data_IF_953236838422
#
_entry.id   IF_953236838422
#
_cell.length_a   1.000
_cell.length_b   1.000
_cell.length_c   1.000
_cell.angle_alpha   90.00
_cell.angle_beta   90.00
_cell.angle_gamma   90.00
#
_symmetry.space_group_name_H-M   'P 1'
#
loop_
_entity.id
_entity.type
_entity.pdbx_description
1 polymer ?
#
# COMPACT_ATOMS: atom_id res chain seq x y z
N UNK A 1 15.48 -2.52 13.34
CA UNK A 1 15.25 -1.91 14.27
C UNK A 1 14.42 -1.81 14.70
N UNK A 2 13.75 -2.47 15.85
CA UNK A 2 11.94 -2.29 16.35
C UNK A 2 12.16 -0.98 17.53
N UNK A 3 11.41 0.11 16.78
CA UNK A 3 11.02 1.00 17.83
C UNK A 3 9.84 0.81 18.49
N UNK A 4 10.18 0.55 20.35
CA UNK A 4 8.59 0.42 20.83
C UNK A 4 8.02 1.67 20.34
N UNK A 5 6.30 1.13 20.54
CA UNK A 5 5.41 2.68 20.73
C UNK A 5 5.54 3.62 22.29
N UNK A 6 5.52 4.75 22.23
CA UNK A 6 5.16 4.99 22.91
C UNK A 6 4.57 5.29 23.91
N UNK A 7 4.66 5.44 25.43
CA UNK A 7 3.99 5.01 27.05
C UNK A 7 2.79 5.94 26.83
N UNK A 8 1.79 5.82 27.14
CA UNK A 8 0.51 5.96 27.28
C UNK A 8 1.07 7.88 27.92
N UNK A 9 1.99 7.78 28.95
CA UNK A 9 2.69 8.87 30.08
C UNK A 9 3.08 9.72 28.75
N UNK A 10 3.67 9.15 27.79
CA UNK A 10 4.44 10.29 26.48
C UNK A 10 3.55 10.61 26.04
N UNK A 11 2.05 9.94 25.33
CA UNK A 11 1.32 10.77 24.49
C UNK A 11 -0.08 11.58 25.57
N UNK A 12 0.38 11.61 26.84
CA UNK A 12 -0.46 12.28 27.62
C UNK A 12 0.15 13.64 27.60
N UNK A 13 1.62 13.90 27.52
CA UNK A 13 1.99 14.81 27.95
C UNK A 13 1.65 15.90 26.29
N UNK A 14 1.28 15.40 25.77
CA UNK A 14 1.00 16.28 24.49
C UNK A 14 -0.36 16.09 24.23
N UNK A 15 -1.38 15.39 25.24
CA UNK A 15 -3.03 15.49 25.06
C UNK A 15 -3.17 14.49 24.10
N UNK A 16 -2.47 13.78 23.54
CA UNK A 16 -2.45 12.65 22.74
C UNK A 16 -3.25 11.13 23.63
N UNK A 17 -3.91 10.33 22.93
CA UNK A 17 -4.08 8.93 23.81
C UNK A 17 -3.84 7.99 22.66
N UNK A 18 -4.18 6.30 23.20
CA UNK A 18 -4.18 5.52 22.17
C UNK A 18 -4.46 5.09 20.88
N UNK A 19 -5.53 5.67 20.92
CA UNK A 19 -6.41 6.28 19.52
C UNK A 19 -5.96 7.00 18.53
N UNK A 20 -5.14 7.86 18.99
CA UNK A 20 -4.52 9.31 18.09
C UNK A 20 -3.37 8.44 17.56
N UNK A 21 -2.75 7.06 17.98
CA UNK A 21 -1.60 6.48 17.69
C UNK A 21 -2.15 5.89 16.58
N UNK A 22 -1.89 6.34 15.06
CA UNK A 22 -1.78 5.31 13.70
C UNK A 22 -1.45 3.99 13.69
N UNK A 23 -2.05 3.17 13.78
CA UNK A 23 -2.08 1.76 13.45
C UNK A 23 -1.15 1.01 12.66
N UNK A 24 -0.10 1.09 12.88
CA UNK A 24 1.48 0.61 12.66
C UNK A 24 1.44 -0.96 11.83
N UNK A 25 1.73 -1.11 10.83
CA UNK A 25 1.73 -2.67 10.27
C UNK A 25 3.03 -2.88 10.09
N UNK A 26 3.41 -3.92 10.55
CA UNK A 26 5.28 -4.59 9.59
C UNK A 26 4.86 -5.22 8.92
N UNK A 27 5.21 -4.74 7.62
CA UNK A 27 5.65 -5.01 5.68
C UNK A 27 7.06 -5.79 6.16
N UNK A 28 6.79 -6.72 5.53
CA UNK A 28 7.91 -7.86 5.34
C UNK A 28 8.85 -6.98 4.34
N UNK A 29 10.54 -6.86 4.51
CA UNK A 29 11.28 -6.28 3.66
C UNK A 29 11.16 -6.96 2.15
N UNK A 30 11.40 -8.43 2.12
CA UNK A 30 11.09 -8.14 0.33
C UNK A 30 9.81 -8.18 -0.39
N UNK A 31 8.60 -7.71 0.43
CA UNK A 31 7.28 -7.20 0.40
C UNK A 31 7.13 -5.66 0.26
N UNK A 32 8.04 -5.24 0.83
CA UNK A 32 8.11 -3.73 0.76
C UNK A 32 8.33 -3.23 -0.07
N UNK A 33 9.35 -3.67 -1.45
CA UNK A 33 9.23 -2.67 -2.58
C UNK A 33 7.86 -2.78 -3.71
N UNK A 34 7.25 -3.92 -3.66
CA UNK A 34 6.12 -4.16 -4.24
C UNK A 34 5.32 -3.58 -3.54
N UNK A 35 5.05 -3.21 -2.42
CA UNK A 35 4.50 -2.24 -1.55
C UNK A 35 4.21 -1.13 -2.14
N UNK A 36 5.51 -0.38 -1.75
CA UNK A 36 5.74 1.08 -2.62
C UNK A 36 5.11 1.38 -3.88
N UNK A 37 5.42 0.51 -4.70
CA UNK A 37 4.47 0.61 -5.93
C UNK A 37 3.01 0.58 -5.85
N UNK A 38 2.57 -0.44 -4.87
CA UNK A 38 1.30 -0.78 -4.80
C UNK A 38 0.11 0.93 -4.86
N UNK A 39 0.94 1.07 -3.43
CA UNK A 39 0.65 2.20 -2.64
C UNK A 39 0.61 3.71 -3.55
N UNK A 40 1.82 3.51 -4.16
CA UNK A 40 1.82 4.64 -5.47
C UNK A 40 0.76 4.80 -6.45
N UNK A 41 0.42 3.55 -6.59
CA UNK A 41 -0.82 3.19 -7.38
C UNK A 41 -2.19 3.06 -7.11
N UNK A 42 -1.92 3.54 -5.81
CA UNK A 42 -4.09 3.58 -4.99
C UNK A 42 -4.69 4.56 -6.03
N UNK A 43 -4.80 5.59 -6.79
CA UNK A 43 -5.32 5.91 -7.26
C UNK A 43 -6.07 5.37 -8.71
N UNK A 44 -4.95 4.44 -9.34
CA UNK A 44 -4.75 4.55 -10.60
C UNK A 44 -5.57 3.00 -11.11
N UNK A 45 -6.63 2.86 -10.95
CA UNK A 45 -7.48 2.15 -11.38
C UNK A 45 -8.65 2.28 -12.32
N UNK A 46 -8.15 1.16 -13.09
CA UNK A 46 -9.75 1.18 -14.40
C UNK A 46 -11.00 0.68 -13.74
N UNK A 47 -11.66 1.43 -13.56
CA UNK A 47 -13.45 1.09 -13.35
C UNK A 47 -14.14 1.17 -14.44
N UNK A 48 -15.16 -0.24 -14.18
CA UNK A 48 -16.66 -0.25 -15.10
C UNK A 48 -17.78 0.35 -14.52
N UNK A 49 -18.60 -0.59 -14.81
CA UNK A 49 -20.14 -0.36 -14.17
C UNK A 49 -20.26 -0.95 -12.92
N UNK A 50 -19.51 -2.03 -12.64
CA UNK A 50 -19.51 -2.58 -11.29
C UNK A 50 -17.95 -1.98 -10.20
N UNK A 51 -17.98 -0.97 -10.96
CA UNK A 51 -16.45 -0.39 -9.43
C UNK A 51 -14.95 -0.50 -10.34
N UNK A 52 -13.89 -0.75 -9.50
CA UNK A 52 -13.06 -1.13 -10.05
C UNK A 52 -12.67 -2.64 -10.91
N UNK A 53 -11.71 -2.66 -11.47
CA UNK A 53 -11.40 -4.14 -12.29
C UNK A 53 -10.15 -4.57 -12.41
N UNK A 54 -8.72 -3.21 -12.04
CA UNK A 54 -7.60 -3.85 -11.97
C UNK A 54 -7.05 -2.24 -12.23
N UNK A 55 -5.75 -2.20 -11.80
CA UNK A 55 -4.99 -1.54 -11.84
C UNK A 55 -4.91 -0.96 -13.69
N UNK A 56 -4.11 0.07 -13.59
CA UNK A 56 -3.56 0.73 -14.81
C UNK A 56 -2.18 0.20 -15.06
N UNK A 57 -2.08 -0.77 -15.77
CA UNK A 57 -1.09 -1.22 -16.25
C UNK A 57 0.12 -0.22 -16.62
N UNK A 58 -0.60 0.50 -17.89
CA UNK A 58 0.55 1.81 -18.19
C UNK A 58 0.75 2.98 -17.43
N UNK A 59 0.40 3.22 -16.50
CA UNK A 59 0.84 3.87 -15.24
C UNK A 59 1.80 3.28 -14.41
N UNK A 60 2.28 2.01 -14.37
CA UNK A 60 3.21 1.42 -13.31
C UNK A 60 4.25 1.64 -13.83
N UNK A 61 5.04 1.97 -15.35
CA UNK A 61 6.68 2.78 -15.26
C UNK A 61 6.25 3.84 -14.85
N UNK A 62 5.39 4.57 -15.04
CA UNK A 62 5.57 5.78 -14.64
C UNK A 62 5.66 6.36 -13.14
N UNK A 63 4.81 5.36 -12.02
CA UNK A 63 4.84 5.15 -11.24
C UNK A 63 6.27 4.79 -10.44
N UNK A 64 6.73 3.31 -11.00
CA UNK A 64 7.99 3.34 -11.11
C UNK A 64 9.29 3.95 -10.83
N UNK A 65 9.19 5.11 -11.90
CA UNK A 65 9.98 5.81 -12.29
C UNK A 65 10.74 7.26 -11.42
N UNK A 66 8.62 7.71 -11.01
CA UNK A 66 8.63 8.62 -9.96
C UNK A 66 9.17 8.25 -8.66
N UNK A 67 8.89 7.06 -8.06
CA UNK A 67 9.64 6.29 -6.72
C UNK A 67 11.28 5.88 -6.66
N UNK A 68 12.30 5.99 -8.03
CA UNK A 68 13.28 5.82 -8.19
C UNK A 68 13.80 4.38 -8.13
N UNK A 69 12.89 3.32 -9.04
CA UNK A 69 12.54 2.18 -8.94
C UNK A 69 13.57 1.89 -10.07
N UNK A 70 13.96 0.71 -10.59
CA UNK A 70 14.87 0.05 -11.83
C UNK A 70 13.78 -0.57 -12.58
N UNK A 71 14.14 -0.43 -13.73
CA UNK A 71 13.00 -1.57 -14.53
C UNK A 71 13.47 -3.10 -14.57
N UNK A 72 14.71 -3.51 -13.85
CA UNK A 72 15.04 -5.01 -13.59
C UNK A 72 13.75 -5.23 -12.03
N UNK A 73 14.25 -4.80 -11.15
CA UNK A 73 13.62 -4.61 -9.93
C UNK A 73 12.15 -4.40 -10.13
N UNK A 74 11.44 -4.12 -10.76
CA UNK A 74 9.62 -3.77 -11.33
C UNK A 74 9.23 -5.15 -11.63
N UNK A 75 10.22 -5.72 -12.81
CA UNK A 75 10.00 -7.51 -13.52
C UNK A 75 10.14 -8.27 -12.65
N UNK A 76 10.95 -8.08 -10.65
CA UNK A 76 10.95 -9.17 -9.97
C UNK A 76 9.58 -9.31 -9.41
N UNK A 77 9.30 -7.93 -8.58
CA UNK A 77 8.33 -7.77 -8.25
C UNK A 77 6.85 -7.50 -8.93
N UNK A 78 6.53 -7.51 -9.95
CA UNK A 78 5.14 -7.85 -10.76
C UNK A 78 4.52 -8.67 -10.15
N UNK A 79 4.67 -10.01 -10.16
CA UNK A 79 3.49 -11.08 -9.37
C UNK A 79 3.73 -10.57 -8.40
N UNK A 80 4.13 -10.17 -7.26
CA UNK A 80 3.35 -9.48 -5.60
C UNK A 80 2.46 -8.41 -6.23
N UNK A 81 3.05 -7.12 -7.07
CA UNK A 81 1.91 -6.58 -7.51
C UNK A 81 0.54 -7.18 -8.00
N UNK A 82 0.46 -8.42 -8.70
CA UNK A 82 -0.88 -8.63 -9.35
C UNK A 82 -1.38 -9.50 -7.90
N UNK A 83 -0.38 -9.79 -6.82
CA UNK A 83 -1.34 -10.66 -5.60
C UNK A 83 -2.23 -9.31 -5.00
N UNK A 84 -1.35 -8.14 -4.65
CA UNK A 84 -2.15 -7.33 -3.73
C UNK A 84 -3.49 -6.68 -4.57
N UNK A 85 -3.21 -6.36 -5.78
CA UNK A 85 -4.46 -6.32 -6.61
C UNK A 85 -5.51 -7.19 -6.70
N UNK A 86 -5.26 -8.03 -6.41
CA UNK A 86 -6.07 -9.22 -6.58
C UNK A 86 -7.27 -8.93 -5.00
N UNK A 87 -6.45 -9.04 -4.06
CA UNK A 87 -6.88 -8.70 -2.42
C UNK A 87 -7.32 -7.50 -2.99
N UNK A 88 -7.27 -6.81 -3.44
CA UNK A 88 -8.08 -5.22 -3.22
C UNK A 88 -8.86 -4.96 -3.56
N UNK A 89 -9.41 -5.90 -4.97
CA UNK A 89 -10.31 -6.25 -5.48
C UNK A 89 -11.34 -6.43 -4.75
N UNK A 90 -11.08 -7.71 -4.24
CA UNK A 90 -11.77 -8.28 -3.21
C UNK A 90 -12.45 -7.60 -2.16
N UNK A 91 -11.70 -6.73 -1.15
CA UNK A 91 -12.20 -5.87 -0.44
C UNK A 91 -12.88 -5.06 -1.03
N UNK A 92 -12.47 -4.51 -2.22
CA UNK A 92 -13.53 -3.05 -2.85
C UNK A 92 -14.92 -3.98 -3.09
N UNK A 93 -15.16 -4.84 -3.57
CA UNK A 93 -15.86 -5.52 -3.87
C UNK A 93 -16.75 -5.93 -2.64
N UNK A 94 -16.16 -6.62 -1.36
CA UNK A 94 -17.09 -6.70 -0.17
C UNK A 94 -17.90 -5.11 0.31
N UNK A 95 -16.61 -4.18 -0.04
CA UNK A 95 -17.52 -3.15 0.63
C UNK A 95 -18.23 -2.13 0.09
N UNK A 96 -18.55 -2.77 -1.47
CA UNK A 96 -19.70 -2.04 -1.92
C UNK A 96 -20.86 -3.21 -2.31
N UNK A 97 -21.16 -3.95 -0.93
CA UNK A 97 -22.15 -5.09 -0.66
C UNK A 97 -23.29 -4.11 0.34
#
# INVERSE_FOLDING_TARGET
MYEPPPSAEQLAAFGLDASDMEEAFEVWPCVWPAFRLFDGLSTQWRTGACGATGIDYTAITSVAELIGMKKKQLREIFPDLQIMEAEALLVMSEQSK
#
